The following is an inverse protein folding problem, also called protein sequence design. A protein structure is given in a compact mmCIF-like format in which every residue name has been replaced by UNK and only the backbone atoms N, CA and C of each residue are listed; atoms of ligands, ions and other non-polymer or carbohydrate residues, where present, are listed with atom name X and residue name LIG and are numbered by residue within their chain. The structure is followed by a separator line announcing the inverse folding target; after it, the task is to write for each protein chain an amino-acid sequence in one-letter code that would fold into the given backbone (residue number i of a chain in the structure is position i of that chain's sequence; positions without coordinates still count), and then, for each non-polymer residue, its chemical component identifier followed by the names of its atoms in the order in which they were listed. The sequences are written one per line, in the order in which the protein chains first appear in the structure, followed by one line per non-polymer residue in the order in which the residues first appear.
data_IF_253968777235
#
_entry.id   IF_253968777235
#
_cell.length_a   1.000
_cell.length_b   1.000
_cell.length_c   1.000
_cell.angle_alpha   90.00
_cell.angle_beta   90.00
_cell.angle_gamma   90.00
#
_symmetry.space_group_name_H-M   'P 1'
#
loop_
_entity.id
_entity.type
_entity.pdbx_description
1 polymer ?
#
# COMPACT_ATOMS: atom_id res chain seq x y z
N UNK A 1 -10.47 -5.13 0.31
CA UNK A 1 -11.79 -6.42 0.12
C UNK A 1 -12.16 -6.69 -1.28
N UNK A 2 -12.60 -5.94 -2.38
CA UNK A 2 -13.24 -6.15 -3.57
C UNK A 2 -12.59 -6.43 -4.60
N UNK A 3 -11.20 -5.96 -3.91
CA UNK A 3 -10.15 -6.34 -4.92
C UNK A 3 -9.54 -7.83 -5.13
N UNK A 4 -9.28 -8.45 -3.81
CA UNK A 4 -8.71 -9.64 -3.46
C UNK A 4 -9.70 -10.64 -4.46
N UNK A 5 -11.07 -10.21 -3.99
CA UNK A 5 -12.61 -11.29 -4.85
C UNK A 5 -12.34 -11.29 -5.99
N UNK A 6 -12.21 -9.86 -7.07
CA UNK A 6 -11.95 -10.18 -8.43
C UNK A 6 -10.84 -10.13 -8.88
N UNK A 7 -9.77 -10.06 -8.42
CA UNK A 7 -8.51 -10.85 -8.82
C UNK A 7 -8.87 -12.38 -8.45
N UNK A 8 -8.92 -12.94 -7.18
CA UNK A 8 -9.07 -14.53 -7.37
C UNK A 8 -10.05 -15.12 -8.32
N UNK A 9 -11.14 -14.42 -8.37
CA UNK A 9 -12.26 -14.96 -9.39
C UNK A 9 -11.37 -15.20 -11.10
N UNK A 10 -10.90 -13.63 -11.10
CA UNK A 10 -10.23 -14.02 -12.77
C UNK A 10 -8.91 -14.56 -12.95
N UNK A 11 -8.49 -14.60 -11.66
CA UNK A 11 -7.12 -15.61 -11.58
C UNK A 11 -7.61 -17.35 -11.85
N UNK A 12 -8.56 -17.63 -10.89
CA UNK A 12 -9.01 -18.72 -11.33
C UNK A 12 -9.74 -19.51 -12.41
N UNK A 13 -9.69 -18.50 -13.38
CA UNK A 13 -10.39 -18.39 -14.42
C UNK A 13 -9.75 -17.92 -15.59
N UNK A 14 -8.05 -17.99 -15.41
CA UNK A 14 -7.37 -17.93 -16.82
C UNK A 14 -7.73 -16.93 -17.09
N UNK A 15 -8.41 -16.09 -17.02
CA UNK A 15 -8.33 -14.57 -17.14
C UNK A 15 -7.41 -13.44 -16.68
N UNK A 16 -5.99 -13.24 -17.56
CA UNK A 16 -5.64 -12.39 -16.65
C UNK A 16 -5.25 -11.51 -16.86
N UNK A 17 -5.86 -11.28 -18.27
CA UNK A 17 -6.17 -9.71 -19.01
C UNK A 17 -7.19 -8.89 -18.00
N UNK A 18 -8.50 -9.80 -17.41
CA UNK A 18 -9.11 -8.82 -16.96
C UNK A 18 -8.57 -8.81 -15.58
N UNK A 19 -8.00 -9.83 -14.54
CA UNK A 19 -7.30 -9.68 -13.69
C UNK A 19 -6.54 -8.45 -13.77
N UNK A 20 -5.56 -8.15 -14.18
CA UNK A 20 -4.90 -6.33 -15.02
C UNK A 20 -5.74 -5.52 -14.36
N UNK A 21 -6.41 -5.41 -15.42
CA UNK A 21 -7.83 -4.60 -15.53
C UNK A 21 -8.22 -3.75 -13.98
N UNK A 22 -8.91 -4.71 -13.51
CA UNK A 22 -9.30 -4.91 -11.76
C UNK A 22 -7.75 -4.51 -10.89
N UNK A 23 -6.95 -4.84 -11.18
CA UNK A 23 -5.79 -4.19 -10.35
C UNK A 23 -6.05 -2.77 -10.69
N UNK A 24 -5.63 -2.18 -11.89
CA UNK A 24 -5.80 -0.79 -12.03
C UNK A 24 -6.82 -0.25 -12.00
N UNK A 25 -7.87 -0.85 -11.86
CA UNK A 25 -9.18 -0.24 -11.14
C UNK A 25 -9.23 0.64 -9.66
N UNK A 26 -8.95 -0.91 -9.17
CA UNK A 26 -8.77 -0.60 -7.82
C UNK A 26 -7.60 0.07 -7.23
N UNK A 27 -6.47 0.24 -8.01
CA UNK A 27 -5.51 1.74 -7.78
C UNK A 27 -6.25 2.60 -8.36
N UNK A 28 -6.54 3.02 -9.20
CA UNK A 28 -7.34 4.58 -9.93
C UNK A 28 -8.25 4.62 -8.02
N UNK A 29 -9.13 3.70 -7.80
CA UNK A 29 -10.14 4.08 -6.91
C UNK A 29 -9.45 4.47 -5.77
N UNK A 30 -8.39 3.65 -5.00
CA UNK A 30 -7.69 4.14 -3.62
C UNK A 30 -7.03 4.73 -4.03
N UNK A 31 -6.27 5.36 -5.21
CA UNK A 31 -5.55 6.84 -5.02
C UNK A 31 -6.59 8.05 -5.16
N UNK A 32 -7.71 8.28 -6.10
CA UNK A 32 -8.94 8.91 -5.69
C UNK A 32 -9.30 9.36 -4.02
N UNK A 33 -8.84 8.11 -3.34
CA UNK A 33 -10.03 8.14 -1.99
C UNK A 33 -8.57 8.71 -1.34
N UNK A 34 -7.32 8.49 -1.56
CA UNK A 34 -6.32 8.77 -0.87
C UNK A 34 -6.57 10.21 -1.18
N UNK A 35 -6.39 11.11 -2.37
CA UNK A 35 -6.76 12.51 -2.76
C UNK A 35 -7.82 12.95 -1.93
N UNK A 36 -8.74 12.51 -1.89
CA UNK A 36 -9.96 13.14 -0.87
C UNK A 36 -9.73 13.34 0.57
N UNK A 37 -8.78 12.06 0.97
CA UNK A 37 -8.43 11.88 2.46
C UNK A 37 -7.82 13.07 2.65
N UNK A 38 -6.46 13.48 1.88
CA UNK A 38 -5.06 14.27 1.79
C UNK A 38 -6.30 15.63 1.78
N UNK A 39 -7.38 15.86 1.00
CA UNK A 39 -7.93 17.34 1.28
C UNK A 39 -8.51 17.57 2.25
N UNK A 40 -9.44 16.35 2.65
CA UNK A 40 -9.82 16.49 3.94
C UNK A 40 -9.45 17.14 5.52
N UNK A 41 -8.36 15.96 5.32
CA UNK A 41 -7.48 16.58 6.88
C UNK A 41 -6.65 17.37 6.50
N UNK A 42 -5.73 17.70 5.23
CA UNK A 42 -5.34 19.34 5.17
C UNK A 42 -6.24 20.42 5.74
N UNK A 43 -7.84 20.17 5.10
CA UNK A 43 -8.08 21.84 5.49
C UNK A 43 -8.73 21.60 7.57
N UNK A 44 -9.13 19.83 7.63
CA UNK A 44 -9.61 19.87 8.84
C UNK A 44 -8.83 19.57 10.02
N UNK A 45 -7.58 19.79 9.90
CA UNK A 45 -6.93 18.80 11.19
C UNK A 45 -6.68 19.32 12.62
N UNK A 46 -6.42 20.48 12.02
CA UNK A 46 -6.60 21.39 13.04
C UNK A 46 -8.21 21.59 14.11
N UNK A 47 -9.05 21.63 13.35
CA UNK A 47 -10.88 21.85 14.24
C UNK A 47 -10.94 20.17 14.46
N UNK A 48 -10.19 19.03 13.98
CA UNK A 48 -10.15 17.72 14.09
C UNK A 48 -9.82 17.47 15.58
N UNK A 49 -8.46 17.74 16.06
CA UNK A 49 -7.50 17.79 16.53
C UNK A 49 -8.09 18.91 17.95
N UNK A 50 -8.91 19.59 17.85
CA UNK A 50 -9.25 21.04 19.10
C UNK A 50 -10.58 19.93 19.70
N UNK A 51 -11.20 19.09 18.72
CA UNK A 51 -12.50 18.32 19.59
C UNK A 51 -11.84 17.31 20.71
N UNK A 52 -10.50 16.92 20.43
CA UNK A 52 -9.55 16.09 21.45
C UNK A 52 -8.80 16.60 22.67
N UNK A 53 -8.16 17.78 22.08
CA UNK A 53 -7.80 18.25 23.05
C UNK A 53 -7.84 19.78 23.08
N UNK A 54 -7.67 21.10 24.08
CA UNK A 54 -7.32 22.68 23.74
C UNK A 54 -6.06 23.28 24.37
N UNK A 55 -5.08 22.00 24.29
CA UNK A 55 -3.43 22.48 24.09
C UNK A 55 -3.19 22.79 22.57
N UNK A 56 -3.15 24.03 21.99
CA UNK A 56 -2.86 24.40 21.20
C UNK A 56 -1.22 24.45 20.71
N UNK A 57 -0.09 23.12 21.88
CA UNK A 57 0.65 23.04 20.77
C UNK A 57 0.68 21.40 20.58
N UNK A 58 -0.02 20.89 21.21
CA UNK A 58 -0.79 18.96 20.88
C UNK A 58 -1.50 19.20 19.48
N UNK A 59 -2.59 20.39 19.29
CA UNK A 59 -3.05 20.49 18.47
C UNK A 59 -1.52 20.63 16.64
N UNK A 60 -1.07 21.83 16.97
CA UNK A 60 0.01 21.53 16.01
C UNK A 60 0.65 21.01 16.06
N UNK A 61 1.47 20.24 16.94
CA UNK A 61 2.03 19.15 16.36
C UNK A 61 1.05 17.69 15.56
N UNK A 62 -0.52 17.81 15.98
CA UNK A 62 -0.76 16.41 15.82
C UNK A 62 -1.26 17.09 14.20
N UNK A 63 -1.69 18.42 13.54
CA UNK A 63 -1.58 18.97 12.62
C UNK A 63 -0.57 18.77 11.73
N UNK A 64 0.90 18.94 11.96
CA UNK A 64 2.01 18.87 11.25
C UNK A 64 2.18 16.97 10.62
N UNK A 65 2.37 16.55 12.34
CA UNK A 65 1.88 14.80 11.87
C UNK A 65 0.74 14.04 10.58
N UNK A 66 -0.38 15.00 10.79
CA UNK A 66 -1.38 14.64 10.08
C UNK A 66 -1.09 15.30 8.30
N UNK A 67 -0.43 16.00 8.42
CA UNK A 67 -0.12 16.62 7.04
C UNK A 67 0.65 15.46 6.27
N UNK A 68 1.87 15.23 6.99
CA UNK A 68 3.14 14.41 6.62
C UNK A 68 2.75 13.49 6.42
N UNK A 69 1.59 12.21 7.14
CA UNK A 69 1.42 11.24 6.47
C UNK A 69 0.08 11.07 5.77
N UNK A 70 -0.42 12.23 5.41
CA UNK A 70 -1.71 12.16 4.61
C UNK A 70 -1.09 12.19 3.09
N UNK A 71 0.28 13.18 2.93
CA UNK A 71 0.65 12.95 1.70
C UNK A 71 1.59 12.06 1.05
N UNK A 72 1.68 11.07 2.41
CA UNK A 72 2.08 9.52 2.29
C UNK A 72 1.10 8.49 2.11
N UNK A 73 -0.39 8.98 1.95
CA UNK A 73 -1.27 7.88 1.70
C UNK A 73 -1.17 7.42 0.50
N UNK A 74 -1.06 8.05 -0.70
CA UNK A 74 -0.98 7.58 -2.18
C UNK A 74 0.25 6.68 -2.32
N UNK A 75 1.34 6.36 -1.87
CA UNK A 75 2.09 5.36 -1.56
C UNK A 75 1.46 4.02 -0.75
N UNK A 76 0.52 4.46 0.31
CA UNK A 76 0.32 3.16 1.04
C UNK A 76 -0.62 2.61 -0.28
N UNK A 77 -1.81 3.26 -0.93
CA UNK A 77 -2.65 2.66 -1.96
C UNK A 77 -2.04 1.61 -2.75
N UNK A 78 -0.46 1.31 -3.39
CA UNK A 78 0.16 0.74 -3.87
C UNK A 78 0.65 -1.12 -3.49
N UNK A 79 1.05 -0.26 -1.94
CA UNK A 79 1.20 -1.30 -1.24
C UNK A 79 -0.07 -2.35 -0.69
N UNK A 80 -1.28 -1.63 -0.45
CA UNK A 80 -2.47 -2.24 -0.26
C UNK A 80 -2.92 -3.41 -1.83
N UNK A 81 -3.09 -2.49 -2.79
CA UNK A 81 -3.46 -2.88 -4.00
C UNK A 81 -2.70 -4.26 -4.73
N UNK A 82 -1.21 -3.97 -4.78
CA UNK A 82 -0.17 -4.80 -5.23
C UNK A 82 -0.04 -6.40 -4.21
N UNK A 83 -0.34 -5.92 -3.03
CA UNK A 83 -0.07 -7.22 -2.24
C UNK A 83 -1.52 -7.95 -2.18
N UNK A 84 -2.72 -7.13 -2.11
CA UNK A 84 -3.91 -7.82 -2.14
C UNK A 84 -4.18 -8.47 -4.05
N UNK A 85 -3.54 -8.43 -4.65
CA UNK A 85 -3.63 -8.66 -5.83
C UNK A 85 -2.56 -9.82 -5.93
N UNK A 86 -1.73 -10.01 -5.31
CA UNK A 86 -0.42 -10.98 -5.39
C UNK A 86 -1.33 -12.55 -4.28
N UNK A 87 -1.60 -11.98 -3.24
CA UNK A 87 -2.53 -12.84 -2.24
C UNK A 87 -3.45 -13.88 -3.13
N UNK A 88 -4.33 -12.81 -3.80
CA UNK A 88 -5.27 -13.43 -5.11
C UNK A 88 -5.01 -14.02 -5.76
N UNK A 89 -3.91 -14.03 -6.11
CA UNK A 89 -3.17 -15.38 -7.11
C UNK A 89 -2.16 -16.64 -6.49
N UNK A 90 -2.34 -16.42 -5.05
CA UNK A 90 -1.41 -17.86 -3.96
C UNK A 90 -0.26 -17.09 -3.75
N UNK A 91 0.24 -15.61 -4.33
CA UNK A 91 1.44 -15.66 -3.54
C UNK A 91 1.61 -14.58 -2.37
N UNK A 92 1.38 -15.41 -0.78
CA UNK A 92 0.76 -14.69 -0.04
C UNK A 92 2.33 -14.32 0.90
N UNK A 93 3.64 -14.88 0.82
CA UNK A 93 4.73 -14.92 1.75
C UNK A 93 5.53 -13.53 1.95
N UNK A 94 5.50 -13.03 0.29
CA UNK A 94 6.44 -11.80 -0.31
C UNK A 94 5.79 -10.69 0.15
N UNK A 95 4.22 -10.31 -0.36
CA UNK A 95 3.60 -9.24 -0.01
C UNK A 95 3.52 -9.29 1.59
N UNK A 96 3.34 -10.34 2.21
CA UNK A 96 3.51 -10.65 3.94
C UNK A 96 4.93 -9.80 4.39
N UNK A 97 5.80 -10.49 3.69
CA UNK A 97 7.24 -9.55 4.80
C UNK A 97 7.70 -8.93 4.01
N UNK A 98 7.02 -8.10 3.07
CA UNK A 98 7.79 -6.70 2.70
C UNK A 98 6.86 -5.91 3.83
N UNK A 99 5.56 -6.43 4.10
CA UNK A 99 4.56 -4.60 4.82
C UNK A 99 5.04 -5.30 5.95
N UNK A 100 5.28 -6.73 6.82
CA UNK A 100 6.36 -6.77 8.21
C UNK A 100 7.63 -6.04 8.03
N UNK A 101 8.43 -6.26 7.32
CA UNK A 101 9.86 -5.50 7.13
C UNK A 101 9.82 -3.85 6.66
N UNK A 102 8.83 -3.65 6.32
CA UNK A 102 8.56 -1.98 5.38
C UNK A 102 8.07 -1.32 6.46
N UNK A 103 6.80 -2.23 7.06
CA UNK A 103 5.87 -1.41 8.20
C UNK A 103 6.29 -1.38 10.00
N UNK A 104 6.89 -2.18 10.10
CA UNK A 104 7.60 -2.99 11.44
C UNK A 104 8.74 -2.47 11.46
N UNK A 105 9.88 -3.37 10.88
CA UNK A 105 11.17 -3.63 11.37
C UNK A 105 11.43 -2.49 10.61
N UNK A 106 11.63 -1.89 9.78
CA UNK A 106 12.26 -0.97 8.88
C UNK A 106 11.58 0.59 10.30
N UNK A 107 10.59 0.78 10.41
CA UNK A 107 9.88 1.56 11.60
C UNK A 107 11.06 1.44 12.88
N UNK A 108 11.45 0.09 13.22
CA UNK A 108 11.82 -0.12 14.30
C UNK A 108 13.33 0.34 14.28
N UNK A 109 13.87 0.04 13.57
CA UNK A 109 15.30 0.28 13.01
C UNK A 109 15.66 1.56 12.97
N UNK A 110 14.57 2.27 12.24
CA UNK A 110 14.24 3.48 11.96
C UNK A 110 14.71 4.76 13.18
N UNK A 111 13.72 4.66 14.68
CA UNK A 111 13.65 4.65 15.66
C UNK A 111 14.59 4.22 16.60
N UNK A 112 15.09 3.24 16.46
CA UNK A 112 16.23 2.85 17.53
C UNK A 112 18.18 3.31 17.32
N UNK A 113 18.25 3.24 15.64
CA UNK A 113 19.10 3.46 15.04
C UNK A 113 19.15 5.39 15.42
N UNK A 114 18.34 5.85 14.55
CA UNK A 114 18.75 7.19 13.88
C UNK A 114 18.03 8.10 15.69
N UNK A 115 17.10 8.01 16.13
CA UNK A 115 16.34 8.38 17.19
C UNK A 115 16.32 8.10 18.83
N UNK A 116 17.18 8.17 19.54
CA UNK A 116 17.44 8.11 21.02
C UNK A 116 16.38 9.21 21.58
N UNK A 117 16.43 10.29 20.73
CA UNK A 117 16.18 12.03 21.10
C UNK A 117 15.53 12.65 20.50
N UNK A 118 14.51 11.59 19.18
CA UNK A 118 14.45 12.13 18.09
C UNK A 118 12.43 13.67 18.57
N UNK A 119 12.74 14.67 17.80
CA UNK A 119 11.22 15.10 17.91
C UNK A 119 10.11 14.79 17.01
N UNK A 120 9.06 15.00 17.38
CA UNK A 120 7.94 14.51 16.74
C UNK A 120 7.77 14.06 15.21
N UNK A 121 8.44 15.28 14.72
CA UNK A 121 8.40 15.64 13.40
C UNK A 121 9.34 14.80 12.71
N UNK A 122 10.69 14.35 12.98
CA UNK A 122 11.16 13.41 12.74
C UNK A 122 10.93 11.57 12.58
N UNK A 123 10.32 11.35 13.82
CA UNK A 123 9.12 10.08 13.91
C UNK A 123 8.06 10.07 12.81
N UNK A 124 7.24 11.47 12.55
CA UNK A 124 6.43 11.32 11.17
C UNK A 124 7.17 10.97 10.35
N UNK A 125 8.31 11.87 9.59
CA UNK A 125 9.22 11.39 8.33
C UNK A 125 9.26 9.86 8.04
N UNK A 126 9.64 9.43 9.05
CA UNK A 126 9.44 7.43 9.00
C UNK A 126 8.00 7.34 8.37
N UNK A 127 7.16 7.55 8.46
CA UNK A 127 6.23 6.56 7.72
C UNK A 127 6.26 6.99 6.00
N UNK A 128 6.31 8.35 5.47
CA UNK A 128 6.59 8.07 4.11
C UNK A 128 7.77 7.69 3.33
N UNK A 129 8.64 7.26 4.33
CA UNK A 129 9.80 6.67 3.97
C UNK A 129 9.76 5.28 3.55
N UNK A 130 9.43 4.68 5.01
CA UNK A 130 8.89 3.66 5.05
C UNK A 130 7.84 2.77 3.87
N UNK A 131 6.73 3.44 3.55
CA UNK A 131 5.92 3.32 2.49
C UNK A 131 6.62 3.53 1.11
N UNK A 132 7.34 4.40 1.08
CA UNK A 132 8.19 4.42 -0.56
C UNK A 132 9.08 3.55 -0.67
N UNK A 133 9.82 2.66 0.45
CA UNK A 133 10.41 1.78 0.26
C UNK A 133 9.37 -0.08 0.12
N UNK A 134 8.36 0.30 0.52
CA UNK A 134 7.32 -0.43 0.25
C UNK A 134 7.05 -0.28 -0.86
N UNK A 135 6.55 0.50 -0.74
CA UNK A 135 5.62 0.73 -2.54
C UNK A 135 6.66 0.08 -3.55
N UNK A 136 7.79 0.70 -3.81
CA UNK A 136 8.91 0.22 -4.37
C UNK A 136 9.00 -0.92 -4.54
N UNK A 137 9.31 -1.54 -3.41
CA UNK A 137 9.76 -3.57 -3.31
C UNK A 137 8.38 -4.09 -4.04
N UNK A 138 6.99 -3.68 -3.64
CA UNK A 138 5.95 -4.69 -3.86
C UNK A 138 5.53 -4.65 -5.44
N UNK A 139 5.43 -3.00 -6.05
CA UNK A 139 5.38 -2.78 -7.23
C UNK A 139 6.41 -2.99 -8.27
N UNK A 140 7.72 -3.66 -7.45
CA UNK A 140 8.54 -3.76 -8.50
C UNK A 140 8.60 -6.02 -8.71
N UNK A 141 8.42 -6.15 -7.79
CA UNK A 141 7.85 -7.53 -7.42
C UNK A 141 6.51 -7.98 -8.15
N UNK A 142 5.69 -7.39 -7.99
CA UNK A 142 4.29 -7.37 -9.05
C UNK A 142 4.49 -7.53 -10.33
N UNK A 143 5.48 -6.08 -10.69
CA UNK A 143 5.59 -6.12 -12.42
C UNK A 143 6.69 -7.72 -12.83
N UNK A 144 7.09 -8.37 -11.92
CA UNK A 144 8.33 -9.03 -12.42
C UNK A 144 7.51 -10.41 -12.85
N UNK A 145 6.60 -10.69 -11.79
CA UNK A 145 5.87 -11.96 -11.71
C UNK A 145 4.52 -12.02 -12.22
N UNK A 146 3.97 -10.75 -13.45
CA UNK A 146 2.51 -10.81 -13.75
C UNK A 146 3.59 -11.43 -15.50
N UNK A 147 4.35 -11.10 -15.79
CA UNK A 147 4.82 -11.85 -16.86
C UNK A 147 4.60 -13.61 -16.89
N UNK A 148 5.32 -13.82 -15.72
CA UNK A 148 5.70 -15.34 -15.59
C UNK A 148 4.14 -16.07 -15.36
N UNK A 149 3.18 -15.26 -14.85
CA UNK A 149 2.41 -15.73 -14.64
C UNK A 149 1.23 -15.95 -16.14
N UNK A 150 1.11 -14.60 -16.66
CA UNK A 150 0.82 -14.54 -18.45
C UNK A 150 1.10 -15.71 -18.97
N UNK A 151 2.85 -16.01 -18.97
CA UNK A 151 3.08 -17.35 -20.14
C UNK A 151 2.66 -18.50 -19.31
N UNK A 152 2.24 -18.78 -17.67
CA UNK A 152 1.74 -19.81 -17.62
C UNK A 152 0.50 -20.40 -18.17
N UNK A 153 -0.53 -19.11 -17.77
CA UNK A 153 -1.37 -19.58 -18.04
C UNK A 153 -2.02 -19.81 -19.67
N UNK A 154 -1.11 -19.09 -20.50
CA UNK A 154 -1.07 -19.13 -22.03
C UNK A 154 0.24 -20.48 -22.36
N UNK A 155 0.23 -21.50 -21.91
CA UNK A 155 1.16 -22.85 -22.39
C UNK A 155 -0.01 -23.46 -21.71
N UNK A 156 -1.14 -23.91 -20.76
CA UNK A 156 -1.39 -24.68 -20.25
C UNK A 156 -3.01 -25.08 -21.10
N UNK A 157 -3.48 -24.03 -21.87
CA UNK A 157 -4.19 -25.22 -23.22
C UNK A 157 -3.78 -25.90 -23.62
N UNK A 158 -2.57 -25.99 -24.36
CA UNK A 158 -1.96 -26.87 -24.77
C UNK A 158 -2.00 -28.14 -24.64
N UNK A 159 -1.68 -28.57 -23.28
CA UNK A 159 -1.89 -30.01 -22.63
C UNK A 159 -3.06 -30.52 -22.50
N UNK A 160 -4.37 -29.69 -22.72
CA UNK A 160 -5.60 -30.94 -22.59
C UNK A 160 -6.02 -30.87 -24.03
N UNK A 161 -5.39 -30.56 -25.30
CA UNK A 161 -5.76 -31.01 -26.32
C UNK A 161 -5.37 -32.16 -26.47
N UNK A 162 -3.67 -33.07 -26.20
CA UNK A 162 -3.06 -34.36 -26.35
C UNK A 162 -3.37 -35.34 -25.43
N UNK A 163 -4.65 -35.18 -24.42
CA UNK A 163 -4.95 -36.58 -23.80
C UNK A 163 -6.34 -36.96 -24.02
#
# INVERSE_FOLDING_TARGET
VTVTTFAGQNFGAGKIGRLQKSVIHALLMDMMAGVLFFLLFFNLSAPLFSVFTSNPEVIRLGTIIIDIMSAGFFLFSFIEVFSAALRAEGYVLIPTLISVGGICLFRIVWLTVFHLNGSLNEIARCYPFSWLVSASLITTYYLIKQPEIRRYFQKKPEENTES
#
